data_IF_199499223990
#
_entry.id   IF_199499223990
#
_cell.length_a   1.000
_cell.length_b   1.000
_cell.length_c   1.000
_cell.angle_alpha   90.00
_cell.angle_beta   90.00
_cell.angle_gamma   90.00
#
_symmetry.space_group_name_H-M   'P 1'
#
loop_
_entity.id
_entity.type
_entity.pdbx_description
1 polymer ?
#
# COMPACT_ATOMS: atom_id res chain seq x y z
N UNK A 1 -29.47 56.85 15.45
CA UNK A 1 -29.87 55.49 15.54
C UNK A 1 -28.39 55.18 14.83
N UNK A 2 -27.52 55.35 15.10
CA UNK A 2 -26.17 54.84 14.27
C UNK A 2 -26.21 53.17 14.48
N UNK A 3 -26.08 52.09 13.59
CA UNK A 3 -26.04 50.51 13.75
C UNK A 3 -24.62 50.37 13.12
N UNK A 4 -23.79 50.64 13.94
CA UNK A 4 -22.30 50.07 13.79
C UNK A 4 -22.08 48.76 14.00
N UNK A 5 -22.49 47.85 13.09
CA UNK A 5 -21.99 46.53 12.61
C UNK A 5 -19.99 45.98 12.98
N UNK A 6 -19.96 45.12 13.90
CA UNK A 6 -18.69 44.38 14.03
C UNK A 6 -18.26 44.15 13.00
N UNK A 7 -16.81 44.52 12.84
CA UNK A 7 -15.66 43.72 11.93
C UNK A 7 -15.55 42.25 12.10
N UNK A 8 -16.07 41.08 11.49
CA UNK A 8 -16.16 40.21 11.95
C UNK A 8 -15.47 39.30 10.95
N UNK A 9 -14.25 38.94 10.83
CA UNK A 9 -12.75 38.79 9.90
C UNK A 9 -14.02 37.36 9.03
N UNK A 10 -13.75 37.80 7.67
CA UNK A 10 -13.42 36.96 6.77
C UNK A 10 -12.35 35.95 6.68
N UNK A 11 -12.73 34.99 7.61
CA UNK A 11 -11.35 33.90 7.31
C UNK A 11 -11.85 33.13 6.05
N UNK A 12 -11.10 33.60 4.76
CA UNK A 12 -10.66 32.81 3.62
C UNK A 12 -9.90 31.99 3.99
N UNK A 13 -10.59 30.76 4.28
CA UNK A 13 -10.03 29.25 4.11
C UNK A 13 -9.33 29.21 2.89
N UNK A 14 -7.96 29.37 2.76
CA UNK A 14 -7.03 28.98 1.50
C UNK A 14 -6.99 27.46 1.39
N UNK A 15 -7.91 26.91 0.75
CA UNK A 15 -8.12 25.01 0.72
C UNK A 15 -6.43 25.04 -0.23
N UNK A 16 -5.31 24.81 0.16
CA UNK A 16 -4.19 24.47 0.02
C UNK A 16 -4.73 22.66 -1.03
N UNK A 17 -4.74 22.89 -1.85
CA UNK A 17 -5.28 22.04 -3.23
C UNK A 17 -3.15 21.26 -2.84
N UNK A 18 -3.20 20.31 -2.36
CA UNK A 18 -2.13 19.88 -1.93
C UNK A 18 -1.53 19.30 -3.51
N UNK A 19 -1.11 19.39 -4.13
CA UNK A 19 -1.17 18.98 -5.72
C UNK A 19 0.11 18.11 -5.55
N UNK A 20 0.06 17.13 -4.69
CA UNK A 20 1.21 15.91 -5.06
C UNK A 20 0.39 14.49 -4.35
N UNK A 21 0.46 13.70 -5.19
CA UNK A 21 0.15 12.14 -4.76
C UNK A 21 0.22 12.00 -2.99
N UNK A 22 -0.99 11.36 -2.08
CA UNK A 22 -0.73 11.03 -1.12
C UNK A 22 -0.57 9.76 -0.87
N UNK A 23 0.08 9.75 0.08
CA UNK A 23 1.01 8.48 0.51
C UNK A 23 0.11 7.81 1.69
N UNK A 24 -0.07 6.54 1.36
CA UNK A 24 -0.94 5.26 1.58
C UNK A 24 0.05 4.04 2.37
N UNK A 25 -0.08 4.02 3.38
CA UNK A 25 0.37 2.73 3.75
C UNK A 25 -0.52 1.11 3.29
N UNK A 26 0.48 0.58 3.15
CA UNK A 26 0.83 -0.96 2.77
C UNK A 26 1.14 -1.80 3.77
N UNK A 27 0.61 -2.68 4.39
CA UNK A 27 1.11 -3.40 5.27
C UNK A 27 1.09 -5.12 4.88
N UNK A 28 2.17 -5.74 5.92
CA UNK A 28 2.26 -6.91 5.42
C UNK A 28 0.90 -7.67 6.84
N UNK A 29 -0.08 -8.09 6.96
CA UNK A 29 -0.80 -8.35 8.23
C UNK A 29 -1.48 -10.32 7.38
N UNK A 30 -1.36 -10.85 8.63
CA UNK A 30 -1.31 -12.65 8.22
C UNK A 30 -0.50 -13.22 7.18
N UNK A 31 0.31 -12.39 6.40
CA UNK A 31 0.89 -12.94 5.37
C UNK A 31 0.02 -12.08 4.05
N UNK A 32 -0.39 -11.43 3.91
CA UNK A 32 -1.11 -10.33 2.96
C UNK A 32 -1.26 -9.46 2.82
N UNK A 33 -0.94 -8.46 1.50
CA UNK A 33 -0.67 -7.40 1.51
C UNK A 33 -2.21 -6.52 1.77
N UNK A 34 -2.24 -5.59 2.56
CA UNK A 34 -3.32 -5.13 3.27
C UNK A 34 -2.69 -3.33 2.81
N UNK A 35 -3.61 -2.45 2.14
CA UNK A 35 -3.94 -1.47 1.95
C UNK A 35 -4.78 -0.58 2.80
N UNK A 36 -4.27 0.63 3.47
CA UNK A 36 -5.71 1.35 4.13
C UNK A 36 -5.71 2.53 3.36
N UNK A 37 -7.07 2.68 2.83
CA UNK A 37 -7.73 3.03 1.67
C UNK A 37 -8.39 4.44 2.21
N UNK A 38 -8.60 5.65 2.21
CA UNK A 38 -9.83 6.78 2.48
C UNK A 38 -10.29 6.64 1.46
N UNK A 39 -11.63 6.71 1.29
CA UNK A 39 -12.77 6.30 0.29
C UNK A 39 -13.67 8.09 0.88
N UNK A 40 -14.11 7.96 -0.57
CA UNK A 40 -14.89 9.84 -0.63
C UNK A 40 -16.13 9.55 0.08
N UNK A 41 -16.77 8.50 0.19
CA UNK A 41 -18.21 8.99 1.05
C UNK A 41 -18.12 8.30 2.25
N UNK A 42 -16.61 7.74 2.65
CA UNK A 42 -16.42 7.34 4.15
C UNK A 42 -15.89 8.39 4.95
N UNK A 43 -16.40 8.63 6.13
CA UNK A 43 -15.28 9.72 7.46
C UNK A 43 -14.31 8.83 7.79
N UNK A 44 -13.78 7.24 7.60
CA UNK A 44 -12.84 6.74 7.98
C UNK A 44 -12.44 6.12 6.70
N UNK A 45 -10.97 5.49 7.08
CA UNK A 45 -10.05 4.95 6.46
C UNK A 45 -10.66 3.31 6.10
N UNK A 46 -10.74 2.70 4.71
CA UNK A 46 -10.97 1.12 4.39
C UNK A 46 -9.64 0.47 4.56
N UNK A 47 -9.72 -0.72 5.14
CA UNK A 47 -8.69 -1.76 4.77
C UNK A 47 -9.50 -2.52 3.87
N UNK A 48 -8.48 -3.16 2.91
CA UNK A 48 -8.58 -4.10 1.87
C UNK A 48 -6.92 -5.05 1.82
N UNK A 49 -7.79 -6.12 2.12
CA UNK A 49 -6.81 -7.18 2.10
C UNK A 49 -6.91 -7.74 1.06
N UNK A 50 -5.30 -8.26 0.14
CA UNK A 50 -5.62 -8.57 -1.25
C UNK A 50 -4.75 -10.10 -0.93
N UNK A 51 -5.06 -10.80 -1.93
CA UNK A 51 -4.54 -12.39 -2.24
C UNK A 51 -3.58 -11.93 -3.75
N UNK A 52 -2.27 -12.36 -3.06
CA UNK A 52 -1.51 -12.07 -4.37
C UNK A 52 -1.32 -13.21 -5.37
N UNK A 53 -2.04 -14.71 -5.16
CA UNK A 53 -1.79 -15.11 -6.16
C UNK A 53 -3.27 -15.68 -6.91
N UNK A 54 -4.39 -15.34 -6.14
CA UNK A 54 -6.08 -15.36 -6.58
C UNK A 54 -5.94 -14.51 -7.26
N UNK A 55 -6.08 -13.34 -6.73
CA UNK A 55 -6.72 -11.48 -7.21
C UNK A 55 -5.50 -10.76 -8.59
N UNK A 56 -6.52 -10.04 -8.96
CA UNK A 56 -5.83 -9.30 -9.91
C UNK A 56 -6.09 -7.90 -9.38
N UNK A 57 -5.63 -6.99 -9.65
CA UNK A 57 -6.03 -5.56 -10.28
C UNK A 57 -7.80 -5.06 -10.02
N UNK A 58 -8.08 -6.12 -11.46
CA UNK A 58 -9.40 -5.92 -11.39
C UNK A 58 -10.25 -6.19 -10.32
N UNK A 59 -10.00 -7.21 -9.33
CA UNK A 59 -10.68 -7.67 -8.39
C UNK A 59 -10.81 -6.65 -7.45
N UNK A 60 -9.35 -5.98 -7.13
CA UNK A 60 -9.22 -5.41 -6.24
C UNK A 60 -9.82 -3.74 -6.14
N UNK A 61 -9.85 -3.07 -8.03
CA UNK A 61 -10.79 -2.16 -7.88
C UNK A 61 -12.50 -2.40 -8.07
N UNK A 62 -12.66 -3.60 -8.15
CA UNK A 62 -14.07 -4.25 -7.55
C UNK A 62 -14.67 -3.87 -6.28
N UNK A 63 -13.61 -3.93 -5.59
CA UNK A 63 -13.43 -4.32 -4.22
C UNK A 63 -14.06 -2.60 -3.96
N UNK A 64 -13.02 -1.87 -3.84
CA UNK A 64 -13.18 -0.19 -3.68
C UNK A 64 -14.32 0.27 -4.37
N UNK A 65 -14.60 -0.36 -5.47
CA UNK A 65 -16.34 0.20 -6.44
C UNK A 65 -17.68 -0.22 -5.35
N UNK A 66 -17.45 -1.63 -4.86
CA UNK A 66 -18.78 -2.23 -4.05
C UNK A 66 -18.69 -1.58 -2.61
N UNK A 67 -17.56 -1.36 -2.39
CA UNK A 67 -17.78 -0.54 -0.69
C UNK A 67 -18.01 0.79 -0.63
N UNK A 68 -18.01 1.66 -1.72
CA UNK A 68 -18.24 2.88 -1.56
C UNK A 68 -19.22 3.42 -2.88
N UNK A 69 -20.17 3.74 -3.07
CA UNK A 69 -21.13 4.07 -4.28
C UNK A 69 -21.01 5.36 -4.61
N UNK A 70 -19.74 6.04 -3.83
CA UNK A 70 -19.23 7.77 -4.55
C UNK A 70 -18.12 7.31 -5.19
N UNK A 71 -17.42 6.02 -5.22
CA UNK A 71 -16.37 5.91 -6.23
C UNK A 71 -17.15 5.48 -7.64
N UNK A 72 -16.59 6.97 -8.46
CA UNK A 72 -17.33 7.07 -10.06
C UNK A 72 -16.23 6.34 -10.60
N UNK A 73 -14.86 6.89 -10.19
CA UNK A 73 -14.08 6.54 -11.09
C UNK A 73 -13.10 5.68 -10.49
N UNK A 74 -11.78 4.44 -10.69
CA UNK A 74 -10.86 3.85 -9.95
C UNK A 74 -9.74 3.29 -10.90
N UNK A 75 -8.84 3.71 -11.04
CA UNK A 75 -7.39 3.07 -11.85
C UNK A 75 -6.60 3.04 -10.66
N UNK A 76 -5.17 1.62 -11.21
CA UNK A 76 -4.26 1.95 -10.52
C UNK A 76 -3.23 2.52 -11.96
N UNK A 77 -2.32 3.36 -11.46
CA UNK A 77 -1.05 3.80 -12.54
C UNK A 77 0.24 2.93 -11.95
N UNK A 78 1.35 3.44 -12.70
CA UNK A 78 2.47 3.05 -12.26
C UNK A 78 3.37 4.22 -11.88
N UNK A 79 4.67 4.62 -11.28
CA UNK A 79 5.13 5.53 -11.08
C UNK A 79 5.27 6.92 -11.93
N UNK A 80 5.63 6.16 -12.86
CA UNK A 80 5.49 6.77 -14.16
C UNK A 80 3.99 7.29 -14.97
N UNK A 81 3.05 7.21 -14.15
CA UNK A 81 1.60 7.78 -14.67
C UNK A 81 1.23 6.56 -15.79
N UNK A 82 1.41 5.24 -16.21
CA UNK A 82 1.28 4.56 -17.00
C UNK A 82 0.11 3.31 -16.37
N UNK A 83 -0.97 3.23 -16.71
CA UNK A 83 -2.19 2.24 -16.95
C UNK A 83 -1.87 1.25 -16.61
N UNK A 84 -1.91 0.70 -15.35
CA UNK A 84 -1.46 -0.65 -14.98
C UNK A 84 -3.36 -1.62 -15.66
N UNK A 85 -3.11 -2.58 -16.39
CA UNK A 85 -3.79 -3.19 -16.57
C UNK A 85 -4.74 -4.23 -15.51
N UNK A 86 -5.99 -4.29 -15.86
CA UNK A 86 -7.23 -5.00 -14.99
C UNK A 86 -6.44 -6.37 -14.46
N UNK A 87 -6.09 -6.82 -15.86
CA UNK A 87 -5.51 -8.47 -15.30
C UNK A 87 -4.08 -8.90 -14.77
N UNK A 88 -3.41 -7.54 -14.61
CA UNK A 88 -2.40 -8.20 -13.36
C UNK A 88 -2.57 -8.14 -12.59
N UNK A 89 -1.88 -9.99 -11.76
CA UNK A 89 -2.26 -10.50 -10.82
C UNK A 89 -1.70 -9.50 -9.76
N UNK A 90 -1.96 -9.70 -8.42
CA UNK A 90 -1.66 -8.78 -7.15
C UNK A 90 -0.41 -9.02 -6.84
N UNK A 91 0.46 -10.30 -7.21
CA UNK A 91 1.80 -10.25 -7.21
C UNK A 91 2.44 -9.24 -7.93
N UNK A 92 2.60 -9.35 -9.22
CA UNK A 92 3.17 -8.27 -9.89
C UNK A 92 3.00 -6.97 -9.84
N UNK A 93 1.81 -6.63 -9.08
CA UNK A 93 1.39 -5.31 -8.55
C UNK A 93 2.38 -4.75 -7.60
N UNK A 94 2.09 -6.12 -6.87
CA UNK A 94 3.44 -5.23 -5.03
C UNK A 94 4.49 -5.62 -5.11
N UNK A 95 5.51 -5.44 -6.55
CA UNK A 95 6.89 -5.64 -6.80
C UNK A 95 7.55 -4.19 -6.90
N UNK A 96 6.66 -3.31 -7.28
CA UNK A 96 7.04 -1.74 -7.50
C UNK A 96 5.98 -0.55 -6.80
N UNK A 97 6.15 0.28 -6.39
CA UNK A 97 5.43 1.47 -5.89
C UNK A 97 4.48 1.72 -7.53
N UNK A 98 3.32 1.82 -7.03
CA UNK A 98 2.42 2.42 -7.81
C UNK A 98 1.36 2.99 -7.29
N UNK A 99 0.55 4.03 -8.55
CA UNK A 99 -0.49 5.13 -7.51
C UNK A 99 -1.94 4.51 -7.84
N UNK A 100 -2.75 4.15 -6.99
CA UNK A 100 -4.33 4.25 -6.54
C UNK A 100 -4.91 6.20 -7.45
N UNK A 101 -5.55 5.68 -7.86
CA UNK A 101 -6.22 6.84 -8.09
C UNK A 101 -7.96 6.55 -7.99
N UNK A 102 -8.45 7.74 -7.30
CA UNK A 102 -9.93 7.56 -6.66
C UNK A 102 -10.75 8.67 -6.90
N UNK A 103 -11.36 8.74 -7.89
CA UNK A 103 -11.90 10.15 -8.73
C UNK A 103 -11.04 10.90 -8.99
N UNK A 104 -10.52 12.16 -8.34
CA UNK A 104 -9.94 13.04 -8.10
C UNK A 104 -8.22 13.24 -7.84
N UNK A 105 -8.66 11.81 -6.24
CA UNK A 105 -8.03 11.77 -5.63
C UNK A 105 -6.40 10.93 -6.24
N UNK A 106 -5.56 10.98 -5.62
CA UNK A 106 -4.19 10.39 -6.12
C UNK A 106 -3.52 9.83 -4.59
N UNK A 107 -3.38 8.83 -4.69
CA UNK A 107 -2.21 7.76 -3.99
C UNK A 107 -1.18 7.34 -4.22
N UNK A 108 -0.25 7.44 -3.65
CA UNK A 108 0.83 6.61 -3.82
C UNK A 108 0.80 5.47 -2.81
N UNK A 109 1.33 4.32 -3.22
CA UNK A 109 1.36 2.84 -2.62
C UNK A 109 2.64 2.50 -2.62
N UNK A 110 3.34 2.64 -1.41
CA UNK A 110 4.52 1.60 -1.44
C UNK A 110 4.51 0.09 -0.68
N UNK A 111 4.41 -1.13 -1.75
CA UNK A 111 4.10 -2.32 -0.67
C UNK A 111 5.77 -2.17 0.14
N UNK A 112 5.25 -3.15 1.51
CA UNK A 112 6.40 -3.74 1.86
C UNK A 112 7.42 -4.79 1.05
N UNK A 113 8.31 -4.59 1.38
CA UNK A 113 9.27 -5.84 0.78
C UNK A 113 9.49 -6.89 0.93
N UNK A 114 8.58 -7.68 -0.06
CA UNK A 114 8.30 -8.92 0.43
C UNK A 114 9.50 -9.98 0.33
N UNK A 115 11.16 -9.45 -0.12
CA UNK A 115 12.15 -9.99 0.42
C UNK A 115 12.40 -10.17 1.65
N UNK A 116 12.25 -8.69 2.59
CA UNK A 116 12.44 -8.70 3.78
C UNK A 116 11.65 -9.38 4.69
N UNK A 117 10.49 -10.15 4.52
CA UNK A 117 9.63 -10.81 5.28
C UNK A 117 9.67 -12.22 5.35
N UNK A 118 10.39 -12.58 4.09
CA UNK A 118 10.90 -14.25 3.77
C UNK A 118 12.33 -14.28 4.85
N UNK A 119 12.80 -13.57 5.70
CA UNK A 119 13.98 -14.09 6.89
C UNK A 119 13.00 -13.71 8.03
N UNK A 120 12.09 -12.79 8.31
CA UNK A 120 11.47 -13.00 9.62
C UNK A 120 10.46 -14.23 9.74
N UNK A 121 9.83 -14.79 8.52
CA UNK A 121 8.61 -15.63 8.79
C UNK A 121 9.22 -17.14 8.67
N UNK A 122 10.45 -17.43 9.15
CA UNK A 122 11.19 -18.83 8.91
C UNK A 122 11.48 -19.38 10.64
N UNK A 123 10.54 -18.75 11.27
CA UNK A 123 10.16 -19.14 12.77
C UNK A 123 9.36 -20.29 12.89
N UNK A 124 8.48 -20.59 11.73
CA UNK A 124 7.23 -21.59 12.21
C UNK A 124 6.68 -22.14 11.14
N UNK A 125 7.54 -22.42 10.02
CA UNK A 125 6.78 -23.61 8.69
C UNK A 125 8.18 -23.81 8.68
N UNK A 126 8.77 -25.53 8.67
CA UNK A 126 9.29 -25.95 8.37
C UNK A 126 8.35 -26.53 6.95
N UNK A 127 9.74 -26.19 5.49
CA UNK A 127 9.09 -27.17 4.74
C UNK A 127 10.89 -27.11 3.54
N UNK A 128 11.35 -27.80 3.36
CA UNK A 128 12.91 -27.76 2.82
C UNK A 128 12.52 -27.51 1.34
N UNK A 129 13.68 -26.56 0.75
CA UNK A 129 14.26 -26.52 -0.18
C UNK A 129 14.21 -24.74 -0.18
N UNK A 130 15.18 -24.48 0.08
CA UNK A 130 15.95 -23.33 -0.55
C UNK A 130 17.68 -23.78 -0.71
N UNK A 131 18.39 -24.18 -1.53
CA UNK A 131 19.76 -24.09 -1.64
C UNK A 131 20.12 -22.37 -1.62
N UNK A 132 20.28 -22.53 -0.79
CA UNK A 132 20.88 -20.82 -0.56
C UNK A 132 22.76 -21.58 -1.68
N UNK A 133 23.10 -21.35 -2.37
CA UNK A 133 24.18 -21.51 -3.31
C UNK A 133 25.29 -20.41 -2.53
N UNK A 134 25.31 -19.72 -1.55
CA UNK A 134 26.58 -18.75 -0.71
C UNK A 134 26.64 -18.87 0.98
N UNK A 135 27.36 -19.78 0.78
CA UNK A 135 28.32 -19.44 2.07
C UNK A 135 29.09 -18.60 2.68
N UNK A 136 28.98 -17.55 2.44
CA UNK A 136 30.23 -16.73 3.09
C UNK A 136 29.15 -15.51 3.92
N UNK A 137 28.05 -15.85 4.11
CA UNK A 137 27.11 -14.92 4.97
C UNK A 137 26.66 -14.90 6.29
N UNK A 138 27.07 -16.11 7.03
CA UNK A 138 26.73 -16.90 7.95
C UNK A 138 27.29 -16.29 9.14
N UNK A 139 26.99 -15.91 10.10
CA UNK A 139 27.88 -15.61 11.16
C UNK A 139 28.14 -16.60 12.32
N UNK A 140 27.98 -17.40 12.24
CA UNK A 140 27.33 -18.64 13.37
C UNK A 140 28.29 -19.74 13.18
N UNK A 141 29.66 -18.96 13.07
CA UNK A 141 30.79 -20.55 12.94
C UNK A 141 31.94 -19.72 13.84
N UNK A 142 31.87 -19.28 15.15
CA UNK A 142 33.12 -19.14 15.86
C UNK A 142 33.35 -19.85 17.15
N UNK A 143 32.72 -20.88 17.14
CA UNK A 143 32.66 -21.02 18.68
C UNK A 143 32.40 -23.08 18.14
N UNK A 144 34.25 -23.48 17.82
CA UNK A 144 34.48 -24.59 17.99
C UNK A 144 35.44 -25.09 16.78
N UNK A 145 36.93 -24.50 18.14
CA UNK A 145 38.06 -25.26 17.38
C UNK A 145 39.44 -24.48 18.34
N UNK A 146 39.01 -24.94 19.46
CA UNK A 146 40.39 -24.59 20.58
C UNK A 146 40.42 -25.99 21.78
N UNK A 147 41.21 -27.21 21.00
CA UNK A 147 40.86 -28.10 21.95
C UNK A 147 42.15 -28.83 21.31
N UNK A 148 43.73 -28.46 21.59
CA UNK A 148 44.82 -29.20 21.75
C UNK A 148 45.82 -28.78 22.63
#
# INVERSE_FOLDING_TARGET
KTCLMPLWQQSVTLCSAASGDQELKCELQNGLPTILVPLPSKLETCQFTLKPVTETVGDFLTHVMSEDGGVERVALYSEDDIIIARSTSIDVLMRKPFKLRINDNRYMVHPPDLALLTCHAQSGLGTMFSTCSNWSLCPLTTAYLSGD
#
